data_IF_343427629658
#
_entry.id   IF_343427629658
#
_cell.length_a   1.000
_cell.length_b   1.000
_cell.length_c   1.000
_cell.angle_alpha   90.00
_cell.angle_beta   90.00
_cell.angle_gamma   90.00
#
_symmetry.space_group_name_H-M   'P 1'
#
loop_
_entity.id
_entity.type
_entity.pdbx_description
1 polymer ?
#
# COMPACT_ATOMS: atom_id res chain seq x y z
N UNK A 1 -48.53 4.78 29.18
CA UNK A 1 -47.98 5.38 29.29
C UNK A 1 -47.46 6.35 28.36
N UNK A 2 -47.72 7.24 27.94
CA UNK A 2 -47.00 7.72 26.80
C UNK A 2 -46.49 9.03 27.03
N UNK A 3 -45.01 9.12 26.68
CA UNK A 3 -44.16 10.03 27.09
C UNK A 3 -44.03 11.28 26.36
N UNK A 4 -44.82 12.14 26.69
CA UNK A 4 -44.78 13.23 25.81
C UNK A 4 -43.39 14.21 26.20
N UNK A 5 -42.28 13.89 25.53
CA UNK A 5 -40.99 14.63 26.03
C UNK A 5 -40.78 16.03 24.65
N UNK A 6 -41.18 16.08 23.56
CA UNK A 6 -41.44 16.43 22.74
C UNK A 6 -42.12 18.45 22.72
N UNK A 7 -42.75 18.65 23.94
CA UNK A 7 -43.31 19.54 23.66
C UNK A 7 -42.98 20.74 24.65
N UNK A 8 -41.72 21.16 24.88
CA UNK A 8 -41.44 22.52 25.47
C UNK A 8 -40.28 23.01 25.20
N UNK A 9 -39.59 23.04 23.75
CA UNK A 9 -38.29 23.74 23.19
C UNK A 9 -38.82 25.21 22.75
N UNK A 10 -38.75 26.31 23.24
CA UNK A 10 -39.56 27.69 22.78
C UNK A 10 -38.06 27.62 21.41
N UNK A 11 -39.12 28.17 20.20
CA UNK A 11 -38.76 28.38 18.99
C UNK A 11 -36.96 28.87 19.02
N UNK A 12 -36.98 30.09 19.51
CA UNK A 12 -35.74 30.72 19.53
C UNK A 12 -34.59 29.98 20.26
N UNK A 13 -34.92 29.01 20.89
CA UNK A 13 -34.00 28.09 20.97
C UNK A 13 -33.62 26.56 20.37
N UNK A 14 -34.64 26.63 19.63
CA UNK A 14 -34.24 25.69 18.17
C UNK A 14 -33.32 26.48 17.34
N UNK A 15 -33.58 27.77 17.35
CA UNK A 15 -33.36 28.75 16.00
C UNK A 15 -31.57 29.20 16.45
N UNK A 16 -31.29 28.86 17.99
CA UNK A 16 -30.13 29.31 18.34
C UNK A 16 -29.14 27.99 17.98
N UNK A 17 -30.23 26.46 18.16
CA UNK A 17 -29.03 25.51 17.97
C UNK A 17 -28.97 25.03 16.99
N UNK A 18 -29.89 25.01 15.69
CA UNK A 18 -29.79 25.03 14.24
C UNK A 18 -28.65 26.21 13.73
N UNK A 19 -28.55 27.20 14.50
CA UNK A 19 -26.99 28.22 14.02
C UNK A 19 -26.08 27.05 14.62
N UNK A 20 -25.99 27.72 15.69
CA UNK A 20 -24.93 26.57 16.48
C UNK A 20 -24.29 25.64 15.25
N UNK A 21 -24.90 24.61 15.12
CA UNK A 21 -25.00 23.28 14.62
C UNK A 21 -24.39 23.43 12.74
N UNK A 22 -25.16 24.70 12.67
CA UNK A 22 -24.77 24.95 11.01
C UNK A 22 -22.89 25.69 10.95
N UNK A 23 -23.02 26.33 12.33
CA UNK A 23 -21.27 26.87 11.94
C UNK A 23 -20.74 25.62 12.21
N UNK A 24 -20.73 24.68 13.27
CA UNK A 24 -19.66 23.91 13.48
C UNK A 24 -19.49 22.76 11.69
N UNK A 25 -20.69 22.75 11.46
CA UNK A 25 -20.67 22.11 10.25
C UNK A 25 -19.75 22.59 8.98
N UNK A 26 -20.20 23.81 9.03
CA UNK A 26 -19.85 24.90 7.82
C UNK A 26 -17.97 24.98 8.00
N UNK A 27 -17.28 24.69 9.76
CA UNK A 27 -16.23 25.04 9.84
C UNK A 27 -15.59 24.11 9.89
N UNK A 28 -16.38 22.18 9.54
CA UNK A 28 -15.61 21.57 9.57
C UNK A 28 -15.08 21.14 7.88
N UNK A 29 -16.08 21.66 7.27
CA UNK A 29 -16.41 21.03 5.72
C UNK A 29 -15.23 22.32 5.18
N UNK A 30 -14.94 23.47 5.79
CA UNK A 30 -13.99 24.02 4.83
C UNK A 30 -12.53 23.85 5.38
N UNK A 31 -12.65 22.98 6.75
CA UNK A 31 -11.55 22.47 6.96
C UNK A 31 -10.82 21.21 6.14
N UNK A 32 -11.95 20.59 6.05
CA UNK A 32 -11.89 19.36 5.13
C UNK A 32 -11.57 19.40 3.55
N UNK A 33 -12.10 20.56 3.26
CA UNK A 33 -11.57 21.23 1.91
C UNK A 33 -10.29 21.68 1.34
N UNK A 34 -9.77 22.49 2.62
CA UNK A 34 -8.42 22.96 2.89
C UNK A 34 -7.53 22.30 3.03
N UNK A 35 -7.97 21.10 3.82
CA UNK A 35 -6.92 20.02 4.27
C UNK A 35 -5.91 19.37 2.82
N UNK A 36 -6.91 19.83 1.85
CA UNK A 36 -5.92 19.66 0.61
C UNK A 36 -5.40 17.67 0.58
N UNK A 37 -5.70 16.75 -1.04
CA UNK A 37 -4.49 15.90 -0.66
C UNK A 37 -3.10 16.07 0.23
N UNK A 38 -3.21 15.60 1.45
CA UNK A 38 -2.30 15.05 1.98
C UNK A 38 -1.53 14.15 1.18
N UNK A 39 -0.71 14.21 -0.03
CA UNK A 39 0.26 13.52 -0.60
C UNK A 39 1.18 13.38 0.73
N UNK A 40 0.94 12.06 1.38
CA UNK A 40 2.35 11.87 2.17
C UNK A 40 2.83 11.48 1.13
N UNK A 41 3.99 12.49 0.68
CA UNK A 41 5.37 12.05 0.72
C UNK A 41 5.35 10.49 1.24
N UNK A 42 5.30 9.02 -0.02
CA UNK A 42 5.54 7.94 0.52
C UNK A 42 6.82 7.53 1.33
N UNK A 43 6.57 6.77 2.47
CA UNK A 43 8.01 6.65 3.15
C UNK A 43 8.95 6.58 2.07
N UNK A 44 10.11 7.61 2.34
CA UNK A 44 11.33 7.00 1.89
C UNK A 44 12.00 6.18 2.76
N UNK A 45 11.06 4.72 3.20
CA UNK A 45 11.42 3.25 2.72
C UNK A 45 12.54 3.43 2.04
N UNK A 46 14.08 3.28 2.61
CA UNK A 46 14.80 2.94 1.84
C UNK A 46 14.51 2.33 0.30
N UNK A 47 14.68 3.08 -0.69
CA UNK A 47 14.35 3.12 -2.06
C UNK A 47 15.74 1.72 -2.56
N UNK A 48 15.73 1.03 -1.52
CA UNK A 48 15.61 -0.40 -2.33
C UNK A 48 14.65 -0.76 -3.09
N UNK A 49 14.40 -0.21 -4.31
CA UNK A 49 13.60 -0.52 -5.30
C UNK A 49 14.49 -2.45 -5.30
N UNK A 50 12.96 -3.08 -4.60
CA UNK A 50 13.43 -4.61 -4.56
C UNK A 50 12.86 -4.32 -6.34
N UNK A 51 13.40 -4.87 -7.04
CA UNK A 51 13.42 -5.22 -8.34
C UNK A 51 13.46 -6.10 -8.35
N UNK A 52 12.02 -6.66 -8.89
CA UNK A 52 11.94 -8.00 -9.38
C UNK A 52 12.43 -8.60 -9.83
N UNK A 53 12.88 -9.51 -9.95
CA UNK A 53 13.79 -10.56 -10.63
C UNK A 53 15.86 -10.09 -10.31
N UNK A 54 15.97 -8.99 -9.22
CA UNK A 54 16.88 -9.23 -8.38
C UNK A 54 17.04 -9.79 -6.98
N UNK A 55 17.26 -11.24 -7.10
CA UNK A 55 17.42 -12.27 -6.40
C UNK A 55 18.84 -11.95 -5.59
N UNK A 56 19.81 -11.30 -5.90
CA UNK A 56 20.95 -10.88 -4.75
C UNK A 56 21.08 -9.43 -4.16
N UNK A 57 19.96 -8.87 -4.31
CA UNK A 57 19.55 -7.63 -3.99
C UNK A 57 20.84 -6.47 -3.94
N UNK A 58 21.37 -7.01 -5.73
CA UNK A 58 22.47 -5.88 -5.69
C UNK A 58 22.03 -4.68 -6.72
N UNK A 59 21.14 -4.49 -6.82
CA UNK A 59 20.33 -3.36 -7.55
C UNK A 59 20.63 -3.47 -9.23
N UNK A 60 20.87 -4.85 -10.01
CA UNK A 60 20.93 -5.21 -10.84
C UNK A 60 20.07 -6.80 -11.19
N UNK A 61 19.79 -6.65 -12.18
CA UNK A 61 19.00 -8.58 -12.84
C UNK A 61 19.75 -8.32 -13.53
N UNK A 62 21.19 -10.13 -13.25
CA UNK A 62 21.74 -10.07 -13.93
C UNK A 62 21.76 -11.98 -13.88
N UNK A 63 22.65 -12.38 -14.60
CA UNK A 63 22.39 -13.60 -14.98
C UNK A 63 23.10 -15.10 -12.98
N UNK A 64 23.84 -14.04 -12.56
CA UNK A 64 23.54 -14.36 -10.95
C UNK A 64 22.46 -14.56 -10.48
N UNK A 65 21.41 -13.81 -10.69
CA UNK A 65 19.89 -13.84 -10.48
C UNK A 65 19.35 -15.27 -10.64
N UNK A 66 19.60 -15.63 -11.83
CA UNK A 66 19.39 -16.64 -12.83
C UNK A 66 19.55 -17.80 -12.24
N UNK A 67 20.96 -17.76 -11.94
CA UNK A 67 21.72 -19.03 -10.98
C UNK A 67 21.45 -19.10 -9.99
N UNK A 68 21.06 -18.33 -8.97
CA UNK A 68 20.23 -18.52 -7.64
C UNK A 68 18.93 -19.19 -7.61
N UNK A 69 17.66 -18.53 -8.22
CA UNK A 69 16.86 -19.10 -9.00
C UNK A 69 17.10 -20.67 -8.79
N UNK A 70 17.85 -20.77 -10.26
CA UNK A 70 18.25 -22.55 -10.42
C UNK A 70 18.38 -23.32 -9.06
N UNK A 71 19.44 -22.80 -8.35
CA UNK A 71 19.86 -23.55 -6.90
C UNK A 71 19.02 -23.56 -5.95
N UNK A 72 17.81 -22.38 -5.60
CA UNK A 72 16.67 -22.70 -5.35
C UNK A 72 15.19 -24.01 -5.57
N UNK A 73 15.63 -23.91 -7.02
CA UNK A 73 14.54 -24.66 -7.93
C UNK A 73 14.33 -26.26 -7.96
N UNK A 74 15.88 -25.92 -8.08
CA UNK A 74 16.75 -27.62 -7.92
C UNK A 74 17.12 -28.39 -5.88
N UNK A 75 16.50 -27.20 -5.41
CA UNK A 75 16.62 -27.81 -3.89
C UNK A 75 18.04 -27.72 -3.36
N UNK A 76 19.05 -27.05 -4.08
CA UNK A 76 20.08 -27.03 -3.56
C UNK A 76 20.29 -26.14 -2.11
N UNK A 77 19.23 -24.93 -2.51
CA UNK A 77 19.32 -24.18 -1.18
C UNK A 77 17.72 -23.20 -0.86
N UNK A 78 17.10 -23.70 0.49
CA UNK A 78 16.09 -22.75 0.57
C UNK A 78 15.87 -21.49 0.66
N UNK A 79 15.06 -21.07 -0.14
CA UNK A 79 15.32 -19.17 -0.49
C UNK A 79 14.44 -18.53 1.04
N UNK A 80 15.35 -17.38 0.53
CA UNK A 80 15.24 -16.46 2.20
C UNK A 80 13.84 -15.58 2.00
N UNK A 81 12.99 -15.04 2.55
CA UNK A 81 11.91 -14.16 2.44
C UNK A 81 12.01 -13.58 1.37
N UNK A 82 13.52 -12.75 1.15
CA UNK A 82 13.56 -11.75 0.35
C UNK A 82 13.85 -11.95 -1.00
N UNK A 83 14.14 -13.20 -1.51
CA UNK A 83 14.50 -13.52 -2.49
C UNK A 83 12.64 -14.19 -3.09
N UNK A 84 12.05 -15.05 -2.07
CA UNK A 84 11.21 -14.97 -2.29
C UNK A 84 9.87 -13.45 -2.49
N UNK A 85 10.43 -12.68 -2.49
CA UNK A 85 10.13 -11.25 -2.55
C UNK A 85 10.80 -10.91 -3.52
N UNK A 86 11.46 -11.36 -4.38
CA UNK A 86 11.87 -10.92 -5.51
C UNK A 86 11.82 -11.74 -6.64
N UNK A 87 10.67 -12.63 -6.63
CA UNK A 87 9.92 -13.41 -7.27
C UNK A 87 9.57 -12.89 -8.67
N UNK A 88 9.78 -12.98 -9.95
CA UNK A 88 9.77 -12.84 -11.19
C UNK A 88 7.97 -13.19 -11.26
N UNK A 89 7.62 -13.76 -11.10
CA UNK A 89 6.49 -13.71 -11.06
C UNK A 89 5.21 -13.45 -10.33
N UNK A 90 5.39 -13.35 -9.08
CA UNK A 90 4.83 -13.50 -8.03
C UNK A 90 3.63 -14.73 -7.53
N UNK A 91 4.11 -15.56 -7.88
CA UNK A 91 3.58 -16.83 -6.98
C UNK A 91 3.87 -17.12 -5.80
N UNK A 92 5.08 -16.64 -5.12
CA UNK A 92 5.59 -17.02 -4.14
C UNK A 92 6.44 -18.53 -4.59
N UNK A 93 7.07 -18.65 -5.31
CA UNK A 93 8.14 -19.89 -5.61
C UNK A 93 9.00 -19.99 -6.58
N UNK A 94 10.15 -19.37 -6.36
CA UNK A 94 10.87 -19.98 -7.73
C UNK A 94 11.42 -20.99 -7.82
N UNK A 95 10.99 -20.65 -9.29
CA UNK A 95 10.91 -22.16 -10.11
C UNK A 95 11.53 -21.88 -11.17
N UNK A 96 11.97 -23.48 -11.88
CA UNK A 96 13.15 -23.35 -13.63
C UNK A 96 12.32 -22.19 -13.99
N UNK A 97 11.02 -21.99 -14.41
CA UNK A 97 10.70 -21.14 -15.34
C UNK A 97 10.66 -19.61 -15.06
N UNK A 98 10.71 -19.07 -13.81
CA UNK A 98 11.25 -17.96 -13.46
C UNK A 98 12.95 -17.21 -13.62
N UNK A 99 13.77 -19.00 -13.74
CA UNK A 99 14.89 -18.23 -14.77
C UNK A 99 15.27 -18.08 -15.59
N UNK A 100 14.02 -19.04 -16.63
CA UNK A 100 14.40 -18.86 -18.05
C UNK A 100 13.02 -17.65 -18.60
N UNK A 101 12.25 -17.28 -18.24
CA UNK A 101 11.74 -16.16 -17.95
C UNK A 101 12.86 -14.56 -17.90
N UNK A 102 13.56 -14.54 -16.89
CA UNK A 102 14.49 -13.10 -16.50
C UNK A 102 15.70 -13.32 -17.74
N UNK A 103 15.96 -14.63 -18.36
CA UNK A 103 17.13 -15.03 -18.97
C UNK A 103 16.95 -14.73 -20.61
N UNK A 104 14.81 -14.28 -20.49
CA UNK A 104 14.55 -14.08 -22.02
C UNK A 104 14.88 -12.70 -22.12
N UNK A 105 14.47 -11.73 -21.05
CA UNK A 105 14.57 -10.54 -20.47
C UNK A 105 15.78 -9.71 -20.01
N UNK A 106 16.76 -10.75 -20.25
CA UNK A 106 18.93 -10.18 -19.98
C UNK A 106 19.26 -10.40 -21.44
N UNK A 107 17.77 -10.87 -22.70
CA UNK A 107 19.02 -10.75 -23.80
C UNK A 107 18.50 -10.29 -24.65
N UNK A 108 17.18 -9.02 -24.71
CA UNK A 108 17.12 -7.93 -25.16
C UNK A 108 17.80 -7.02 -24.88
#
# INVERSE_FOLDING_TARGET
>A
MKTNFLAHFPRRTVSILTLGMLCVVGSFAVGIRTAGDVRTISPLSAETLELPGDIDDNGKIDYVDVIRILEIAQGYREPTPRELHADPNGDGVLTVDDAIALLHELRL
#
